data_IF_730002738847
#
_entry.id   IF_730002738847
#
_cell.length_a   1.000
_cell.length_b   1.000
_cell.length_c   1.000
_cell.angle_alpha   90.00
_cell.angle_beta   90.00
_cell.angle_gamma   90.00
#
_symmetry.space_group_name_H-M   'P 1'
#
loop_
_entity.id
_entity.type
_entity.pdbx_description
1 polymer ?
#
# COMPACT_ATOMS: atom_id res chain seq x y z
N UNK A 1 -24.51 15.67 -8.26
CA UNK A 1 -23.77 15.50 -7.34
C UNK A 1 -23.91 15.48 -6.07
N UNK A 2 -23.70 15.02 -4.96
CA UNK A 2 -23.30 15.70 -3.41
C UNK A 2 -22.27 16.51 -3.35
N UNK A 3 -22.41 17.90 -3.04
CA UNK A 3 -20.93 19.13 -2.67
C UNK A 3 -20.28 18.78 -1.72
N UNK A 4 -20.70 17.39 -0.88
CA UNK A 4 -19.85 17.53 0.16
C UNK A 4 -18.88 16.11 -0.48
N UNK A 5 -19.54 15.48 -1.33
CA UNK A 5 -18.81 14.24 -2.08
C UNK A 5 -17.43 14.78 -3.01
N UNK A 6 -18.24 15.68 -3.91
CA UNK A 6 -17.32 16.25 -4.88
C UNK A 6 -15.86 17.10 -3.67
N UNK A 7 -16.20 17.98 -3.00
CA UNK A 7 -15.33 18.72 -2.34
C UNK A 7 -14.44 17.44 -1.35
N UNK A 8 -14.64 16.13 -0.94
CA UNK A 8 -14.28 15.47 -0.06
C UNK A 8 -12.90 14.68 -1.40
N UNK A 9 -13.38 14.33 -2.44
CA UNK A 9 -12.71 13.70 -2.94
C UNK A 9 -11.44 14.69 -4.28
N UNK A 10 -12.37 16.20 -4.16
CA UNK A 10 -11.12 17.03 -4.27
C UNK A 10 -10.08 17.34 -3.08
N UNK A 11 -10.30 17.64 -2.07
CA UNK A 11 -9.50 17.53 -0.83
C UNK A 11 -8.25 16.08 -0.90
N UNK A 12 -8.87 14.57 -1.30
CA UNK A 12 -8.55 13.40 -1.29
C UNK A 12 -6.78 13.59 -2.48
N UNK A 13 -7.18 13.90 -3.66
CA UNK A 13 -6.86 14.05 -4.90
C UNK A 13 -5.87 15.44 -4.52
N UNK A 14 -6.37 16.49 -4.46
CA UNK A 14 -5.17 17.45 -4.17
C UNK A 14 -3.91 16.55 -2.53
N UNK A 15 -4.52 16.20 -1.87
CA UNK A 15 -3.82 16.19 -0.40
C UNK A 15 -2.74 14.79 -1.31
N UNK A 16 -2.89 14.01 -1.95
CA UNK A 16 -2.44 12.65 -2.60
C UNK A 16 -1.42 13.39 -3.47
N UNK A 17 -1.43 14.35 -4.49
CA UNK A 17 -0.61 14.94 -5.49
C UNK A 17 0.70 15.80 -4.41
N UNK A 18 -0.13 16.46 -3.62
CA UNK A 18 1.03 16.82 -2.84
C UNK A 18 1.91 16.15 -1.71
N UNK A 19 1.42 15.22 -1.10
CA UNK A 19 2.26 14.12 -0.54
C UNK A 19 2.68 13.48 -1.35
N UNK A 20 3.24 12.95 -2.62
CA UNK A 20 3.95 12.90 -3.84
C UNK A 20 5.18 13.45 -3.61
N UNK A 21 6.62 12.79 -3.16
CA UNK A 21 8.11 13.35 -3.05
C UNK A 21 7.97 14.04 -4.29
N UNK A 22 8.17 15.22 -4.62
CA UNK A 22 9.44 16.20 -5.53
C UNK A 22 10.78 15.40 -5.56
N UNK A 23 11.34 14.94 -6.31
CA UNK A 23 12.82 14.61 -6.30
C UNK A 23 13.89 15.38 -7.02
N UNK A 24 13.18 17.20 -6.52
CA UNK A 24 14.00 18.13 -7.05
C UNK A 24 15.58 18.18 -6.21
N UNK A 25 15.82 17.38 -5.18
CA UNK A 25 16.88 17.88 -4.21
C UNK A 25 18.20 16.52 -4.60
N UNK A 26 18.71 16.97 -5.72
CA UNK A 26 20.51 16.49 -5.70
C UNK A 26 20.81 16.22 -4.96
N UNK A 27 21.00 15.06 -4.33
CA UNK A 27 21.63 14.82 -3.02
C UNK A 27 23.67 14.76 -2.92
N UNK A 28 24.33 16.30 -3.02
CA UNK A 28 25.31 16.66 -2.76
C UNK A 28 25.62 16.60 -1.26
N UNK A 29 26.41 15.65 -0.73
CA UNK A 29 26.33 15.37 0.98
C UNK A 29 27.26 16.54 1.46
N UNK A 30 26.61 17.29 2.63
CA UNK A 30 27.89 18.68 3.20
C UNK A 30 28.26 17.68 4.00
N UNK A 31 29.51 18.67 4.11
CA UNK A 31 29.80 18.37 4.82
C UNK A 31 29.90 19.34 6.66
N UNK A 32 30.33 18.52 7.45
CA UNK A 32 29.79 18.84 8.83
C UNK A 32 30.02 20.49 8.72
N UNK A 33 30.78 20.73 8.99
CA UNK A 33 30.75 22.43 9.13
C UNK A 33 29.68 23.18 8.46
N UNK A 34 28.85 23.08 7.37
CA UNK A 34 28.03 23.43 6.60
C UNK A 34 26.75 23.00 6.82
N UNK A 35 25.93 22.38 7.88
CA UNK A 35 24.86 21.77 8.20
C UNK A 35 24.11 23.61 8.45
N UNK A 36 23.12 23.09 7.33
CA UNK A 36 21.69 24.67 7.02
C UNK A 36 20.96 23.89 8.02
N UNK A 37 20.21 24.42 8.51
CA UNK A 37 18.23 24.02 9.22
C UNK A 37 17.99 23.55 7.54
N UNK A 38 16.84 22.71 7.76
CA UNK A 38 16.00 22.63 6.84
C UNK A 38 15.50 23.73 6.43
N UNK A 39 15.56 24.00 4.65
CA UNK A 39 14.85 24.94 4.38
C UNK A 39 13.08 25.26 4.92
N UNK A 40 12.75 26.61 5.40
CA UNK A 40 11.58 26.64 5.67
C UNK A 40 10.45 26.36 4.60
N UNK A 41 9.16 25.60 4.63
CA UNK A 41 8.24 25.36 4.04
C UNK A 41 8.18 26.26 2.66
N UNK A 42 7.74 26.50 1.63
CA UNK A 42 7.28 27.42 0.43
C UNK A 42 5.95 27.30 0.48
N UNK A 43 5.45 26.48 1.11
CA UNK A 43 3.74 26.21 0.67
C UNK A 43 2.95 26.84 1.54
N UNK A 44 3.21 27.81 2.09
CA UNK A 44 2.14 28.43 2.92
C UNK A 44 1.23 28.71 2.00
N UNK A 45 0.76 28.61 0.62
CA UNK A 45 -0.17 29.30 -0.14
C UNK A 45 -0.64 27.77 -0.61
N UNK A 46 -0.25 26.59 -1.04
CA UNK A 46 -0.95 25.29 -0.69
C UNK A 46 -1.48 24.72 0.32
N UNK A 47 -1.23 24.88 1.97
CA UNK A 47 -1.38 24.94 2.91
C UNK A 47 -3.01 25.09 2.77
N UNK A 48 -3.06 26.64 2.74
CA UNK A 48 -3.91 27.33 3.00
C UNK A 48 -5.15 26.87 1.38
N UNK A 49 -5.03 26.48 0.46
CA UNK A 49 -5.81 25.98 -0.19
C UNK A 49 -6.31 24.19 0.76
N UNK A 50 -5.49 23.67 1.37
CA UNK A 50 -6.61 22.38 1.24
C UNK A 50 -6.45 22.89 2.91
N UNK A 51 -6.58 24.02 3.27
CA UNK A 51 -7.40 24.47 4.76
C UNK A 51 -8.67 24.84 4.30
N UNK A 52 -8.79 25.71 2.92
CA UNK A 52 -9.77 26.13 2.66
C UNK A 52 -10.99 24.73 2.42
N UNK A 53 -10.62 23.88 2.01
CA UNK A 53 -11.47 22.75 1.51
C UNK A 53 -11.88 21.98 2.37
N UNK A 54 -10.78 22.35 3.30
CA UNK A 54 -11.68 21.30 4.62
C UNK A 54 -12.43 22.14 5.11
N UNK A 55 -12.16 23.25 5.42
CA UNK A 55 -13.17 24.15 5.72
C UNK A 55 -14.52 24.15 5.00
N UNK A 56 -14.47 24.43 3.72
CA UNK A 56 -16.06 24.27 2.74
C UNK A 56 -16.66 23.12 2.67
N UNK A 57 -15.75 22.33 3.07
CA UNK A 57 -16.29 20.66 3.45
C UNK A 57 -16.94 20.23 4.77
N UNK A 58 -16.20 20.88 5.30
CA UNK A 58 -16.77 20.85 6.94
C UNK A 58 -18.53 22.09 6.94
N UNK A 59 -18.19 23.18 6.34
CA UNK A 59 -19.59 23.56 6.17
C UNK A 59 -20.35 23.01 5.33
N UNK A 60 -20.54 22.11 3.86
CA UNK A 60 -20.96 21.54 3.34
C UNK A 60 -22.05 20.56 4.45
N UNK A 61 -21.17 19.57 4.99
CA UNK A 61 -21.84 18.78 6.06
C UNK A 61 -22.48 19.01 7.34
N UNK A 62 -22.27 20.74 7.74
CA UNK A 62 -23.04 21.17 8.50
C UNK A 62 -24.53 21.21 7.77
N UNK A 63 -24.78 22.13 6.92
CA UNK A 63 -25.61 22.46 6.06
C UNK A 63 -26.68 21.38 5.20
N UNK A 64 -25.66 20.20 5.36
CA UNK A 64 -26.28 18.85 4.73
C UNK A 64 -26.96 18.22 5.97
N UNK A 65 -26.84 18.55 7.83
CA UNK A 65 -26.92 18.30 8.43
C UNK A 65 -26.64 16.63 8.66
N UNK A 66 -25.30 16.36 7.86
CA UNK A 66 -24.69 14.94 8.24
C UNK A 66 -24.47 14.71 9.12
N UNK A 67 -24.92 13.35 9.23
CA UNK A 67 -24.24 12.52 11.16
C UNK A 67 -23.48 11.07 10.18
N UNK A 68 -22.81 10.36 10.56
CA UNK A 68 -22.25 9.18 10.87
C UNK A 68 -23.64 8.10 10.71
N UNK A 69 -23.55 6.99 10.28
CA UNK A 69 -24.34 5.93 10.55
C UNK A 69 -24.06 5.60 11.80
N UNK A 70 -25.35 5.25 12.17
CA UNK A 70 -25.47 4.85 13.72
C UNK A 70 -24.38 3.64 14.35
N UNK A 71 -24.35 3.06 13.90
CA UNK A 71 -23.18 1.46 13.87
C UNK A 71 -21.81 2.53 13.57
N UNK A 72 -21.35 3.43 13.37
CA UNK A 72 -20.04 3.69 12.72
C UNK A 72 -19.43 3.72 14.07
N UNK A 73 -18.28 2.93 14.03
CA UNK A 73 -17.32 3.22 15.05
C UNK A 73 -16.90 4.33 15.46
N UNK A 74 -17.46 5.15 17.04
CA UNK A 74 -16.40 6.17 17.38
C UNK A 74 -15.10 7.09 16.83
N UNK A 75 -14.45 8.00 16.94
CA UNK A 75 -13.40 8.53 17.10
C UNK A 75 -12.83 8.14 18.35
N UNK A 76 -11.35 8.16 18.55
CA UNK A 76 -11.22 8.34 20.03
C UNK A 76 -11.48 9.90 20.22
N UNK A 77 -11.93 9.94 21.48
CA UNK A 77 -11.98 11.19 22.26
C UNK A 77 -10.67 12.08 22.63
N UNK A 78 -10.92 13.49 21.96
CA UNK A 78 -9.36 14.06 22.32
C UNK A 78 -8.55 13.70 21.35
N UNK A 79 -8.64 13.14 20.37
CA UNK A 79 -7.35 12.95 19.63
C UNK A 79 -7.76 13.75 18.63
N UNK A 80 -6.55 14.52 17.90
CA UNK A 80 -5.99 15.59 17.02
C UNK A 80 -6.00 14.28 15.58
N UNK A 81 -6.63 14.56 14.21
CA UNK A 81 -6.63 14.25 13.20
C UNK A 81 -5.47 15.37 12.32
N UNK A 82 -5.24 15.12 11.58
CA UNK A 82 -4.38 15.51 10.18
C UNK A 82 -4.84 15.09 9.24
N UNK A 83 -4.51 15.40 7.95
CA UNK A 83 -4.53 14.85 6.36
C UNK A 83 -3.37 15.07 5.68
N UNK A 84 -3.25 14.05 4.99
CA UNK A 84 -2.01 13.63 4.34
C UNK A 84 -0.08 14.06 4.61
N UNK A 85 0.75 13.96 3.84
CA UNK A 85 2.09 14.27 4.84
C UNK A 85 3.21 14.97 4.00
N UNK A 86 3.73 16.14 4.02
CA UNK A 86 4.79 16.43 3.31
C UNK A 86 6.06 15.54 3.80
N UNK A 87 6.57 14.85 3.15
CA UNK A 87 8.06 14.40 3.69
C UNK A 87 8.90 15.80 2.46
N UNK A 88 9.91 16.23 3.77
CA UNK A 88 10.98 16.72 3.16
C UNK A 88 12.64 16.35 3.54
N UNK A 89 13.19 15.89 2.66
CA UNK A 89 14.40 15.05 3.15
C UNK A 89 15.79 16.16 2.85
N UNK A 90 16.54 16.17 3.98
CA UNK A 90 17.80 17.07 3.91
C UNK A 90 19.04 16.44 3.05
N UNK A 91 19.70 16.86 2.52
CA UNK A 91 21.26 16.54 2.41
C UNK A 91 21.47 15.07 3.18
N UNK A 92 22.31 14.23 3.02
CA UNK A 92 23.19 13.58 3.22
C UNK A 92 23.99 14.30 4.52
N UNK A 93 24.12 13.90 5.91
CA UNK A 93 25.06 14.52 6.42
C UNK A 93 26.07 13.17 7.00
N UNK A 94 27.59 13.93 6.40
CA UNK A 94 28.32 12.93 7.18
C UNK A 94 28.54 12.69 8.89
N UNK A 95 28.51 12.00 9.51
CA UNK A 95 28.43 11.27 10.70
C UNK A 95 29.60 10.27 10.95
N UNK A 96 29.95 10.48 12.45
CA UNK A 96 31.54 9.91 12.76
C UNK A 96 31.84 8.40 12.01
N UNK A 97 30.87 7.40 11.73
CA UNK A 97 30.33 6.44 10.84
C UNK A 97 29.43 6.15 9.80
N UNK A 98 29.57 7.23 9.14
CA UNK A 98 28.74 7.12 7.56
C UNK A 98 27.67 8.32 7.81
N UNK A 99 26.78 7.99 7.06
CA UNK A 99 25.47 9.10 6.48
C UNK A 99 24.61 9.13 7.57
N UNK A 100 24.06 10.02 7.32
CA UNK A 100 22.41 10.31 8.45
C UNK A 100 21.82 11.20 7.36
N UNK A 101 20.62 10.67 6.55
CA UNK A 101 19.70 11.32 6.04
C UNK A 101 18.49 12.02 6.99
N UNK A 102 18.57 13.61 7.12
CA UNK A 102 17.71 14.33 7.96
C UNK A 102 16.26 14.10 7.15
N UNK A 103 15.05 13.22 8.07
CA UNK A 103 13.71 13.60 6.69
C UNK A 103 12.61 14.01 8.29
N UNK A 104 12.28 15.35 7.52
CA UNK A 104 10.94 15.67 8.22
C UNK A 104 9.67 16.04 7.59
N UNK A 105 8.38 15.06 8.47
CA UNK A 105 7.13 14.34 8.07
C UNK A 105 6.54 15.92 8.88
N UNK A 106 6.11 16.75 7.54
CA UNK A 106 4.75 17.70 8.26
C UNK A 106 3.48 17.32 7.33
N UNK A 107 2.25 17.56 8.58
CA UNK A 107 0.57 17.22 8.19
C UNK A 107 0.78 18.62 7.40
N UNK A 108 -0.01 18.18 6.11
CA UNK A 108 -0.62 19.24 5.04
C UNK A 108 -1.84 19.55 5.62
N UNK A 109 -2.94 19.15 6.11
CA UNK A 109 -3.65 19.62 7.12
C UNK A 109 -3.45 19.53 8.50
N UNK A 110 -2.79 20.25 9.62
CA UNK A 110 -2.60 20.19 10.82
C UNK A 110 -4.01 19.63 11.74
N UNK A 111 -5.12 20.42 11.58
CA UNK A 111 -6.15 20.05 12.16
C UNK A 111 -7.63 19.79 11.36
N UNK A 112 -8.00 18.55 11.41
CA UNK A 112 -8.92 18.15 10.54
C UNK A 112 -10.41 18.22 10.98
N UNK A 113 -11.40 18.91 11.19
CA UNK A 113 -12.82 18.75 12.13
C UNK A 113 -13.15 17.36 12.07
N UNK A 114 -13.36 16.81 13.41
CA UNK A 114 -14.30 15.56 13.07
C UNK A 114 -15.08 15.36 12.48
N UNK A 115 -16.40 15.74 12.08
CA UNK A 115 -17.18 15.98 11.08
C UNK A 115 -16.67 15.02 9.77
N UNK A 116 -15.63 16.23 9.23
CA UNK A 116 -14.69 15.40 8.11
C UNK A 116 -14.05 14.74 8.23
N UNK A 117 -13.38 14.47 9.57
CA UNK A 117 -12.51 13.02 9.50
C UNK A 117 -13.79 11.27 9.30
N UNK A 118 -14.94 12.03 10.03
CA UNK A 118 -16.00 10.68 9.97
C UNK A 118 -16.69 10.50 8.58
N UNK A 119 -16.87 11.49 7.82
CA UNK A 119 -17.24 11.46 6.40
C UNK A 119 -16.05 10.94 5.66
N UNK A 120 -14.99 11.18 5.10
CA UNK A 120 -13.90 10.49 5.05
C UNK A 120 -13.83 9.28 5.16
N UNK A 121 -14.09 8.76 6.61
CA UNK A 121 -13.54 6.90 6.85
C UNK A 121 -14.63 6.53 6.31
N UNK A 122 -15.89 6.90 6.45
CA UNK A 122 -17.31 5.98 6.80
C UNK A 122 -18.20 6.40 5.67
N UNK A 123 -18.24 7.39 4.80
CA UNK A 123 -18.89 7.79 3.58
C UNK A 123 -18.27 7.94 2.40
N UNK A 124 -17.14 7.84 2.22
CA UNK A 124 -16.13 7.81 1.03
C UNK A 124 -16.11 6.18 0.75
N UNK A 125 -15.91 5.74 -0.75
CA UNK A 125 -15.24 4.45 -1.08
C UNK A 125 -13.85 3.78 -0.56
N UNK A 126 -13.67 2.70 0.47
CA UNK A 126 -12.26 2.60 0.97
C UNK A 126 -12.02 2.93 1.94
N UNK A 127 -12.69 4.17 2.88
CA UNK A 127 -12.13 4.94 4.07
C UNK A 127 -11.91 4.04 4.94
N UNK A 128 -12.53 3.40 5.51
CA UNK A 128 -13.22 2.05 6.94
C UNK A 128 -12.29 0.89 6.18
N UNK A 129 -12.20 0.51 5.02
CA UNK A 129 -11.92 -1.03 4.98
C UNK A 129 -10.44 -1.24 5.46
N UNK A 130 -10.32 -2.45 5.61
CA UNK A 130 -8.59 -2.88 6.30
C UNK A 130 -8.67 -4.01 5.73
N UNK A 131 -7.02 -4.16 6.32
CA UNK A 131 -6.26 -5.64 5.56
C UNK A 131 -6.67 -6.29 7.63
N UNK A 132 -7.06 -7.66 7.34
CA UNK A 132 -6.89 -8.59 8.54
C UNK A 132 -5.59 -9.68 7.83
N UNK A 133 -4.38 -9.85 8.88
CA UNK A 133 -3.38 -10.31 8.21
C UNK A 133 -3.79 -11.87 9.76
N UNK A 134 -3.50 -12.76 8.94
CA UNK A 134 -3.79 -14.24 9.34
C UNK A 134 -2.61 -15.13 9.34
N UNK A 135 -2.23 -16.37 10.52
CA UNK A 135 -1.24 -16.82 9.95
C UNK A 135 -2.15 -18.51 10.70
N UNK A 136 -2.16 -19.53 9.31
CA UNK A 136 -2.39 -20.54 9.22
C UNK A 136 -1.36 -21.75 9.41
N UNK A 137 -1.43 -23.05 10.06
CA UNK A 137 -0.42 -23.71 9.83
C UNK A 137 -0.21 -24.40 8.25
N UNK A 138 0.86 -24.43 7.78
CA UNK A 138 0.99 -25.31 6.73
C UNK A 138 0.55 -24.50 5.52
N UNK A 139 0.02 -22.76 5.45
CA UNK A 139 -0.69 -21.99 4.63
C UNK A 139 0.43 -20.52 4.77
N UNK A 140 0.73 -20.46 5.79
CA UNK A 140 1.78 -19.16 5.99
C UNK A 140 0.70 -17.62 6.34
N UNK A 141 1.55 -16.84 6.50
CA UNK A 141 0.86 -15.51 6.55
C UNK A 141 0.70 -15.20 5.31
N UNK A 142 -0.79 -14.35 5.63
CA UNK A 142 -1.48 -14.28 4.33
C UNK A 142 -2.66 -12.68 4.78
N UNK A 143 -3.02 -11.99 3.72
CA UNK A 143 -4.01 -11.16 4.26
C UNK A 143 -5.14 -11.33 3.40
N UNK A 144 -6.53 -10.80 4.54
CA UNK A 144 -7.66 -10.76 4.09
C UNK A 144 -8.40 -9.21 3.92
N UNK A 145 -9.15 -8.80 2.48
CA UNK A 145 -9.61 -7.22 2.63
C UNK A 145 -10.84 -7.67 3.53
N UNK A 146 -11.13 -6.56 4.30
CA UNK A 146 -12.32 -6.18 4.93
C UNK A 146 -12.77 -4.74 4.26
N UNK A 147 -14.81 -5.24 4.17
CA UNK A 147 -15.16 -4.11 3.84
C UNK A 147 -15.08 -2.63 5.47
N UNK A 148 -15.95 -1.77 5.16
CA UNK A 148 -16.13 -0.96 6.26
C UNK A 148 -16.58 -1.13 7.56
N UNK A 149 -17.65 -2.64 7.21
CA UNK A 149 -18.22 -3.37 8.17
C UNK A 149 -17.39 -4.48 8.92
N UNK A 150 -16.01 -4.49 8.69
CA UNK A 150 -15.42 -5.74 9.19
C UNK A 150 -15.88 -6.66 8.51
N UNK A 151 -16.45 -7.37 7.49
CA UNK A 151 -17.40 -8.36 6.86
C UNK A 151 -15.79 -8.43 6.22
N UNK A 152 -15.46 -9.81 5.57
CA UNK A 152 -14.42 -10.68 5.02
C UNK A 152 -14.71 -10.59 3.25
N UNK A 153 -13.78 -10.26 2.49
CA UNK A 153 -14.20 -10.36 1.48
C UNK A 153 -13.97 -12.09 0.99
N UNK A 154 -13.93 -12.48 -0.36
CA UNK A 154 -13.97 -13.67 -0.77
C UNK A 154 -12.16 -13.21 -1.46
N UNK A 155 -11.39 -12.53 -1.52
CA UNK A 155 -10.55 -12.77 -1.91
C UNK A 155 -9.27 -12.59 -0.80
N UNK A 156 -7.92 -12.82 -1.06
CA UNK A 156 -6.85 -12.78 -0.08
C UNK A 156 -5.78 -11.94 -0.84
N UNK A 157 -4.94 -11.93 -0.25
CA UNK A 157 -3.54 -11.09 -0.69
C UNK A 157 -2.53 -11.61 -0.32
N UNK A 158 -1.79 -12.01 -0.58
CA UNK A 158 -0.44 -12.89 -1.53
C UNK A 158 0.89 -12.19 -1.69
N UNK A 159 2.04 -12.44 -1.12
CA UNK A 159 3.27 -11.98 -1.67
C UNK A 159 3.79 -13.10 -2.38
N UNK A 160 4.49 -12.29 -3.88
CA UNK A 160 5.22 -13.31 -4.64
C UNK A 160 6.30 -13.71 -3.88
N UNK A 161 6.50 -15.31 -3.51
CA UNK A 161 7.10 -15.64 -2.61
C UNK A 161 8.42 -16.51 -3.29
N UNK A 162 8.49 -16.32 -4.66
CA UNK A 162 9.15 -16.66 -5.81
C UNK A 162 10.26 -15.83 -6.39
N UNK A 163 9.79 -14.66 -5.90
CA UNK A 163 10.56 -13.09 -6.67
C UNK A 163 11.87 -13.05 -5.82
N UNK A 164 13.00 -13.18 -6.38
CA UNK A 164 14.10 -12.57 -5.96
C UNK A 164 14.76 -11.10 -5.96
N UNK A 165 15.36 -10.86 -4.64
CA UNK A 165 15.62 -9.63 -4.52
C UNK A 165 16.90 -9.02 -5.45
N UNK A 166 16.80 -7.57 -5.74
CA UNK A 166 17.48 -7.64 -6.93
C UNK A 166 18.85 -7.60 -5.81
N UNK A 167 19.69 -7.91 -6.75
CA UNK A 167 21.19 -7.99 -6.22
C UNK A 167 21.79 -6.24 -6.35
N UNK A 168 21.49 -5.61 -6.70
CA UNK A 168 22.01 -4.08 -7.14
C UNK A 168 20.94 -2.92 -7.55
N UNK A 169 21.25 -1.91 -7.47
CA UNK A 169 20.70 -0.72 -7.37
C UNK A 169 19.65 -0.32 -8.68
N UNK A 170 20.81 -0.97 -9.89
CA UNK A 170 19.87 -1.05 -11.30
C UNK A 170 18.80 -1.58 -11.82
N UNK A 171 19.04 -3.15 -10.97
CA UNK A 171 17.70 -4.44 -10.74
C UNK A 171 16.96 -3.90 -10.12
N UNK A 172 17.29 -2.77 -8.85
CA UNK A 172 16.27 -2.51 -8.14
C UNK A 172 15.41 -1.54 -8.62
N UNK A 173 15.33 -0.48 -9.23
CA UNK A 173 14.66 0.77 -10.51
C UNK A 173 13.93 -0.14 -11.54
N UNK A 174 14.75 -1.26 -12.07
CA UNK A 174 14.14 -2.11 -13.27
C UNK A 174 13.12 -3.30 -12.48
N UNK A 175 12.92 -3.72 -11.53
CA UNK A 175 12.28 -4.49 -11.07
C UNK A 175 10.83 -3.72 -10.09
N UNK A 176 11.40 -2.68 -9.11
CA UNK A 176 10.90 -2.03 -8.26
C UNK A 176 10.45 -2.95 -7.57
N UNK A 177 9.13 -2.50 -6.28
CA UNK A 177 9.05 -2.88 -5.35
C UNK A 177 8.78 -4.50 -5.37
N UNK A 178 8.60 -5.55 -4.35
CA UNK A 178 8.21 -6.84 -4.33
C UNK A 178 6.77 -7.02 -4.45
N UNK A 179 6.10 -7.53 -5.69
CA UNK A 179 4.96 -7.26 -5.58
C UNK A 179 3.82 -8.31 -4.75
N UNK A 180 2.75 -7.46 -4.42
CA UNK A 180 1.65 -8.49 -4.10
C UNK A 180 0.17 -8.51 -4.97
N UNK A 181 0.19 -9.59 -4.48
CA UNK A 181 -1.12 -10.47 -5.61
C UNK A 181 -2.48 -10.78 -4.63
N UNK A 182 -3.37 -10.86 -5.39
CA UNK A 182 -4.38 -10.99 -5.18
C UNK A 182 -5.37 -12.07 -6.16
N UNK A 183 -6.06 -12.93 -5.15
CA UNK A 183 -6.97 -14.33 -5.82
C UNK A 183 -7.31 -14.90 -5.03
N UNK A 184 -9.08 -15.48 -5.60
CA UNK A 184 -9.91 -15.79 -5.31
C UNK A 184 -9.74 -16.78 -4.52
N UNK A 185 -10.76 -16.20 -2.80
CA UNK A 185 -10.80 -17.59 -1.19
C UNK A 185 -12.07 -17.45 -0.63
N UNK A 186 -11.90 -18.51 -0.52
CA UNK A 186 -13.08 -18.62 0.58
C UNK A 186 -14.23 -18.78 -0.20
N UNK A 187 -14.63 -19.85 -1.00
CA UNK A 187 -15.69 -19.65 -1.67
C UNK A 187 -16.50 -20.77 -0.67
N UNK A 188 -18.10 -19.84 -0.23
CA UNK A 188 -19.06 -20.26 0.55
C UNK A 188 -18.90 -19.49 2.26
N UNK A 189 -17.56 -19.10 2.49
CA UNK A 189 -17.23 -18.38 3.90
C UNK A 189 -17.14 -17.16 3.90
N UNK A 190 -16.90 -16.07 2.57
CA UNK A 190 -17.07 -15.22 2.46
C UNK A 190 -18.53 -14.32 2.97
N UNK A 191 -18.21 -13.20 4.00
CA UNK A 191 -18.99 -11.93 3.89
C UNK A 191 -19.92 -11.37 2.68
N UNK A 192 -18.88 -11.33 1.73
CA UNK A 192 -18.79 -10.72 0.25
C UNK A 192 -18.37 -10.65 -0.78
N UNK A 193 -18.55 -10.62 -1.82
CA UNK A 193 -17.53 -10.77 -3.08
C UNK A 193 -17.11 -9.06 -3.22
N UNK A 194 -15.46 -9.27 -3.03
CA UNK A 194 -15.00 -8.31 -3.59
C UNK A 194 -15.10 -7.79 -5.16
N UNK A 195 -14.62 -6.75 -5.51
CA UNK A 195 -14.35 -6.40 -7.34
C UNK A 195 -12.81 -6.00 -7.36
N UNK A 196 -11.97 -6.42 -7.24
CA UNK A 196 -10.71 -6.03 -7.03
C UNK A 196 -10.20 -4.99 -8.07
N UNK A 197 -10.59 -5.56 -9.42
CA UNK A 197 -10.58 -4.34 -11.06
C UNK A 197 -11.39 -3.01 -10.66
N UNK A 198 -12.58 -2.74 -9.53
CA UNK A 198 -12.13 -1.30 -9.21
C UNK A 198 -11.54 -0.59 -8.18
N UNK A 199 -10.56 -1.59 -7.60
CA UNK A 199 -9.61 -0.85 -6.86
C UNK A 199 -8.49 0.00 -7.68
N UNK A 200 -8.94 1.41 -7.69
CA UNK A 200 -8.15 2.44 -8.21
C UNK A 200 -6.86 1.87 -7.49
N UNK A 201 -5.58 2.46 -7.76
CA UNK A 201 -3.93 2.53 -7.66
C UNK A 201 -3.76 2.85 -6.40
N UNK A 202 -4.28 4.11 -6.18
CA UNK A 202 -3.91 5.15 -4.58
C UNK A 202 -4.79 3.45 -3.60
N UNK A 203 -5.88 2.73 -3.61
CA UNK A 203 -6.00 1.82 -2.85
C UNK A 203 -5.26 0.43 -2.71
N UNK A 204 -4.68 -0.09 -4.41
CA UNK A 204 -4.07 -0.82 -4.52
C UNK A 204 -2.53 -1.08 -3.84
N UNK A 205 -2.10 0.32 -3.88
CA UNK A 205 -0.47 1.00 -3.65
C UNK A 205 -0.85 1.20 -2.02
N UNK A 206 -2.05 1.60 -1.29
CA UNK A 206 -2.19 1.62 0.42
C UNK A 206 -1.82 0.08 0.73
N UNK A 207 -2.87 -0.89 0.44
CA UNK A 207 -2.77 -1.97 0.56
C UNK A 207 -1.26 -2.72 0.18
N UNK A 208 -0.90 -3.07 -0.57
CA UNK A 208 0.71 -2.96 -0.59
C UNK A 208 1.82 -2.22 0.45
N UNK A 209 1.18 -1.08 0.57
CA UNK A 209 2.34 -0.19 1.52
C UNK A 209 2.08 -0.89 3.37
N UNK A 210 0.82 -1.42 3.07
CA UNK A 210 0.05 -1.86 4.77
C UNK A 210 0.59 -3.13 5.07
N UNK A 211 0.93 -3.66 4.09
CA UNK A 211 1.46 -5.27 4.08
C UNK A 211 2.98 -4.95 4.01
N UNK A 212 3.62 -4.04 3.29
CA UNK A 212 5.17 -4.30 3.27
C UNK A 212 6.21 -4.05 4.87
N UNK A 213 5.24 -3.45 5.48
CA UNK A 213 5.72 -3.73 6.95
C UNK A 213 5.63 -5.12 7.09
N UNK A 214 5.37 -6.16 6.64
CA UNK A 214 5.66 -7.56 7.43
C UNK A 214 6.86 -8.10 6.76
N UNK A 215 7.68 -7.28 5.72
CA UNK A 215 8.65 -8.20 4.98
C UNK A 215 9.83 -7.81 5.09
N UNK A 216 9.79 -7.71 6.79
CA UNK A 216 10.58 -7.97 7.61
C UNK A 216 10.72 -9.33 8.30
N UNK A 217 9.80 -10.13 7.97
CA UNK A 217 10.34 -11.42 8.00
C UNK A 217 10.39 -12.40 6.86
N UNK A 218 11.07 -13.63 6.87
CA UNK A 218 11.04 -14.49 6.11
C UNK A 218 10.36 -14.64 4.95
N UNK A 219 10.42 -14.27 3.58
CA UNK A 219 9.48 -14.30 3.27
C UNK A 219 8.58 -15.89 2.61
N UNK A 220 9.50 -17.09 3.23
CA UNK A 220 9.46 -18.43 3.53
C UNK A 220 7.69 -18.46 4.13
N UNK A 221 7.66 -17.76 5.30
CA UNK A 221 6.57 -17.27 6.19
C UNK A 221 5.33 -17.30 5.41
N UNK A 222 5.23 -16.99 4.00
CA UNK A 222 4.17 -16.37 3.72
C UNK A 222 3.23 -17.30 2.91
N UNK A 223 2.34 -17.13 2.62
CA UNK A 223 1.29 -17.76 1.60
C UNK A 223 1.64 -17.57 0.54
N UNK A 224 2.19 -18.80 -0.32
CA UNK A 224 2.57 -18.35 -1.85
C UNK A 224 1.52 -18.37 -2.72
N UNK A 225 1.61 -16.90 -3.71
CA UNK A 225 0.78 -16.45 -4.58
C UNK A 225 -0.04 -17.97 -5.25
N UNK A 226 -1.16 -18.15 -5.73
CA UNK A 226 -1.18 -19.14 -7.04
C UNK A 226 -1.03 -18.55 -7.77
N UNK A 227 -0.69 -19.59 -8.86
CA UNK A 227 -0.58 -19.93 -10.61
C UNK A 227 -1.52 -18.18 -11.42
N UNK A 228 -2.52 -18.37 -10.93
CA UNK A 228 -3.70 -17.91 -11.41
C UNK A 228 -3.96 -16.62 -10.75
N UNK A 229 -3.25 -15.79 -9.72
CA UNK A 229 -2.90 -14.63 -9.13
C UNK A 229 -2.82 -13.37 -9.71
N UNK A 230 -3.30 -12.62 -9.87
CA UNK A 230 -3.41 -11.35 -9.96
C UNK A 230 -2.84 -10.41 -9.50
N UNK A 231 -2.10 -9.53 -10.11
CA UNK A 231 -1.10 -7.85 -9.24
C UNK A 231 -2.41 -7.12 -8.68
N UNK A 232 -1.89 -7.30 -7.69
CA UNK A 232 -2.67 -5.93 -6.54
C UNK A 232 -1.72 -4.63 -7.18
N UNK A 233 -0.35 -4.71 -6.68
CA UNK A 233 0.34 -3.59 -7.11
C UNK A 233 2.15 -4.30 -6.94
N UNK A 234 2.54 -3.56 -7.41
CA UNK A 234 2.32 -2.75 -9.13
C UNK A 234 1.77 -3.55 -9.91
N UNK A 235 1.03 -2.77 -10.72
CA UNK A 235 -0.11 -3.39 -11.98
C UNK A 235 0.48 -4.16 -12.88
N UNK A 236 1.73 -3.92 -13.43
CA UNK A 236 2.81 -4.00 -14.16
C UNK A 236 3.42 -6.01 -14.52
N UNK A 237 2.97 -6.04 -12.69
CA UNK A 237 4.12 -7.25 -12.21
C UNK A 237 3.17 -8.14 -12.74
N UNK A 238 4.54 -9.08 -13.15
CA UNK A 238 4.24 -11.19 -13.57
C UNK A 238 4.83 -11.77 -12.45
N UNK A 239 3.97 -12.71 -12.55
CA UNK A 239 3.96 -13.51 -11.21
C UNK A 239 5.30 -14.54 -11.73
N UNK A 240 6.36 -14.53 -10.42
CA UNK A 240 7.58 -15.08 -11.09
C UNK A 240 7.16 -16.73 -11.04
N UNK A 241 7.39 -17.03 -12.38
CA UNK A 241 7.78 -18.52 -12.75
C UNK A 241 8.02 -19.78 -11.43
N UNK A 242 7.38 -20.67 -11.23
CA UNK A 242 8.11 -21.62 -10.58
C UNK A 242 9.36 -22.35 -11.62
N UNK A 243 10.75 -22.45 -11.16
CA UNK A 243 11.01 -23.19 -11.25
C UNK A 243 10.71 -24.85 -11.74
N UNK A 244 10.19 -25.59 -12.82
CA UNK A 244 9.97 -26.73 -13.07
C UNK A 244 11.14 -27.63 -13.04
N UNK A 245 11.94 -28.08 -12.20
CA UNK A 245 13.04 -29.41 -12.22
C UNK A 245 12.35 -30.15 -13.18
N UNK A 246 13.22 -30.43 -14.21
CA UNK A 246 12.51 -31.76 -14.66
C UNK A 246 13.00 -32.68 -14.32
N UNK A 247 11.47 -33.92 -14.50
CA UNK A 247 12.04 -35.28 -14.04
C UNK A 247 13.41 -35.79 -14.11
N UNK A 248 13.68 -36.38 -13.06
CA UNK A 248 15.25 -37.15 -14.01
C UNK A 248 14.94 -38.51 -14.87
N UNK A 249 15.95 -37.93 -15.94
CA UNK A 249 15.37 -38.71 -17.09
C UNK A 249 15.18 -40.12 -16.87
N UNK A 250 14.49 -40.64 -17.57
CA UNK A 250 14.10 -42.27 -16.82
C UNK A 250 15.31 -43.09 -17.53
N UNK A 251 15.98 -43.95 -16.18
CA UNK A 251 16.81 -44.90 -16.57
C UNK A 251 16.96 -45.60 -18.10
N UNK A 252 17.56 -45.49 -19.04
CA UNK A 252 17.76 -46.38 -20.15
C UNK A 252 17.00 -47.29 -20.02
N UNK A 253 16.49 -47.95 -20.76
CA UNK A 253 15.96 -49.00 -20.61
C UNK A 253 16.90 -50.01 -21.09
N UNK A 254 17.06 -51.74 -20.63
CA UNK A 254 18.08 -52.63 -21.14
C UNK A 254 17.80 -52.85 -22.54
N UNK A 255 18.74 -52.67 -23.32
CA UNK A 255 18.89 -53.12 -24.80
C UNK A 255 18.35 -54.13 -25.17
N UNK A 256 17.35 -54.53 -25.48
CA UNK A 256 16.22 -55.85 -26.21
C UNK A 256 16.90 -56.46 -26.81
N UNK A 257 17.80 -57.45 -26.37
CA UNK A 257 18.40 -58.74 -26.97
C UNK A 257 17.08 -59.72 -28.00
N UNK A 258 17.81 -59.66 -29.29
CA UNK A 258 16.86 -59.92 -30.36
C UNK A 258 16.12 -61.77 -30.06
N UNK A 259 14.90 -61.61 -30.30
CA UNK A 259 13.65 -62.83 -30.35
C UNK A 259 14.49 -63.58 -31.16
N UNK A 260 15.60 -64.81 -31.38
CA UNK A 260 15.35 -65.69 -32.36
C UNK A 260 13.80 -66.81 -32.65
N UNK A 261 13.39 -66.44 -33.49
CA UNK A 261 12.40 -67.37 -33.81
C UNK A 261 13.22 -69.33 -34.53
N UNK A 262 12.30 -70.18 -33.65
CA UNK A 262 11.75 -71.08 -33.77
C UNK A 262 10.82 -71.73 -33.10
#
# INVERSE_FOLDING_TARGET
>A
MDRAYDLAHELLGTAKQLSTPRDDWEPEAIEAAHWRPLPEPDWTWQASTLDGIVHALNEALQEAEWLPEREAPPLPHGATYSLGEWTQRAPLRRIVRGFAEPVRHVPLVSRVPEPVVLYLVHKLPGGADSLKREHHKGVGWHYHYLDKRKGRSNVVLCWDTRWEPPEDEEERKAQGPRPIFWEYHGEGNADFKAQPDLWGDPKRQSMREVCASDLKRNISEFRPASDDAEPVWPLWSILTPRAVTPPPAAPAGPAGGKKKGR
#
